data_IF_151894841400
#
_entry.id   IF_151894841400
#
_cell.length_a   1.000
_cell.length_b   1.000
_cell.length_c   1.000
_cell.angle_alpha   90.00
_cell.angle_beta   90.00
_cell.angle_gamma   90.00
#
_symmetry.space_group_name_H-M   'P 1'
#
loop_
_entity.id
_entity.type
_entity.pdbx_description
1 polymer ?
#
# COMPACT_ATOMS: atom_id res chain seq x y z
N UNK A 1 34.54 1.99 -15.03
CA UNK A 1 35.44 1.89 -15.40
C UNK A 1 36.56 1.42 -14.38
N UNK A 2 36.56 2.39 -13.47
CA UNK A 2 37.95 2.50 -12.16
C UNK A 2 37.87 1.78 -11.26
N UNK A 3 36.30 1.61 -10.88
CA UNK A 3 35.58 0.99 -9.63
C UNK A 3 35.75 -1.03 -10.01
N UNK A 4 35.56 -1.65 -11.15
CA UNK A 4 36.42 -2.87 -11.55
C UNK A 4 38.15 -3.11 -11.02
N UNK A 5 38.43 -2.04 -11.29
CA UNK A 5 40.11 -2.32 -10.80
C UNK A 5 40.37 -2.39 -9.57
N UNK A 6 39.97 -1.38 -8.66
CA UNK A 6 39.89 -1.46 -7.25
C UNK A 6 39.46 -2.53 -6.56
N UNK A 7 38.09 -3.41 -7.06
CA UNK A 7 37.48 -4.46 -6.11
C UNK A 7 38.71 -5.74 -6.50
N UNK A 8 39.54 -5.59 -8.03
CA UNK A 8 40.50 -6.83 -8.67
C UNK A 8 41.31 -6.25 -7.21
N UNK A 9 42.29 -4.91 -7.32
CA UNK A 9 43.36 -4.75 -6.27
C UNK A 9 43.21 -5.46 -4.86
N UNK A 10 41.64 -4.73 -4.57
CA UNK A 10 41.06 -5.63 -2.61
C UNK A 10 41.22 -7.06 -2.57
N UNK A 11 40.99 -7.74 -3.79
CA UNK A 11 40.73 -9.09 -3.99
C UNK A 11 42.13 -9.62 -3.90
N UNK A 12 42.81 -9.37 -4.91
CA UNK A 12 44.61 -9.46 -4.70
C UNK A 12 45.26 -9.55 -3.42
N UNK A 13 44.83 -8.41 -2.77
CA UNK A 13 45.41 -8.22 -1.16
C UNK A 13 44.82 -9.28 -0.44
N UNK A 14 43.37 -9.60 -0.71
CA UNK A 14 42.62 -10.70 0.46
C UNK A 14 43.37 -11.73 -0.12
N UNK A 15 43.34 -12.28 -0.86
CA UNK A 15 44.18 -13.51 -1.21
C UNK A 15 45.37 -13.51 -0.81
N UNK A 16 46.48 -12.51 -0.90
CA UNK A 16 47.58 -12.69 -0.74
C UNK A 16 47.34 -13.16 1.05
N UNK A 17 46.77 -12.12 1.53
CA UNK A 17 46.95 -11.91 3.39
C UNK A 17 46.44 -13.56 3.63
N UNK A 18 45.04 -14.12 2.72
CA UNK A 18 44.24 -15.72 3.12
C UNK A 18 45.93 -16.52 3.02
N UNK A 19 46.65 -16.83 2.35
CA UNK A 19 47.85 -17.50 1.78
C UNK A 19 48.30 -17.21 3.20
N UNK A 20 48.94 -15.90 3.15
CA UNK A 20 50.08 -16.26 4.57
C UNK A 20 49.28 -16.55 5.90
N UNK A 21 48.20 -16.58 6.11
CA UNK A 21 47.60 -16.37 7.57
C UNK A 21 47.26 -18.67 7.46
N UNK A 22 46.80 -18.89 6.20
CA UNK A 22 46.96 -20.80 6.12
C UNK A 22 48.78 -20.77 6.03
N UNK A 23 49.58 -20.41 5.72
CA UNK A 23 51.39 -20.80 5.90
C UNK A 23 51.78 -20.61 7.08
N UNK A 24 51.03 -19.92 7.96
CA UNK A 24 51.22 -19.58 9.50
C UNK A 24 50.71 -20.88 10.62
N UNK A 25 50.17 -21.36 10.26
CA UNK A 25 48.88 -22.69 10.86
C UNK A 25 49.17 -24.13 10.40
N UNK A 26 50.58 -24.25 10.21
CA UNK A 26 50.62 -25.45 9.44
C UNK A 26 50.80 -26.80 10.64
N UNK A 27 50.97 -26.45 11.89
CA UNK A 27 50.98 -27.43 13.15
C UNK A 27 49.70 -27.67 13.50
N UNK A 28 49.06 -29.37 12.74
CA UNK A 28 47.85 -29.77 13.54
C UNK A 28 46.52 -30.06 13.02
N UNK A 29 46.81 -29.81 11.54
CA UNK A 29 45.14 -30.13 10.90
C UNK A 29 44.97 -31.48 10.40
N UNK A 30 44.48 -32.70 10.93
CA UNK A 30 44.39 -33.66 9.94
C UNK A 30 43.18 -33.61 9.25
N UNK A 31 43.45 -34.19 8.23
CA UNK A 31 42.38 -34.19 6.59
C UNK A 31 41.04 -34.18 7.01
N UNK A 32 40.79 -34.89 8.20
CA UNK A 32 39.31 -34.40 9.11
C UNK A 32 39.17 -33.21 9.00
N UNK A 33 39.67 -32.49 9.38
CA UNK A 33 39.61 -31.08 9.27
C UNK A 33 38.98 -30.32 8.50
N UNK A 34 39.73 -30.00 7.45
CA UNK A 34 39.46 -29.80 6.40
C UNK A 34 38.12 -30.17 5.59
N UNK A 35 37.78 -31.04 5.53
CA UNK A 35 36.99 -31.81 5.28
C UNK A 35 35.43 -31.55 5.80
N UNK A 36 35.42 -31.03 7.54
CA UNK A 36 34.21 -30.32 8.07
C UNK A 36 33.90 -29.19 7.41
N UNK A 37 35.32 -28.44 7.83
CA UNK A 37 35.44 -27.13 7.36
C UNK A 37 34.64 -26.40 5.48
N UNK A 38 34.80 -27.62 4.76
CA UNK A 38 33.96 -27.12 3.64
C UNK A 38 33.06 -27.19 3.35
N UNK A 39 32.11 -28.61 4.48
CA UNK A 39 31.35 -29.02 4.65
C UNK A 39 30.04 -27.95 5.06
N UNK A 40 30.65 -27.29 6.15
CA UNK A 40 30.44 -26.31 6.84
C UNK A 40 29.97 -25.06 5.81
N UNK A 41 30.98 -24.57 5.04
CA UNK A 41 31.00 -23.27 4.08
C UNK A 41 30.18 -23.42 2.83
N UNK A 42 29.81 -25.39 2.55
CA UNK A 42 28.56 -25.63 2.04
C UNK A 42 26.84 -25.33 2.35
N UNK A 43 27.28 -25.27 3.77
CA UNK A 43 26.10 -25.34 4.03
C UNK A 43 25.15 -23.55 4.38
N UNK A 44 26.36 -22.66 4.75
CA UNK A 44 26.72 -21.58 4.74
C UNK A 44 26.06 -20.61 3.31
N UNK A 45 26.46 -21.40 2.31
CA UNK A 45 26.70 -20.97 1.02
C UNK A 45 24.86 -21.25 0.70
N UNK A 46 24.34 -22.45 1.01
CA UNK A 46 22.82 -22.56 0.88
C UNK A 46 21.82 -21.94 1.89
N UNK A 47 22.30 -21.75 2.76
CA UNK A 47 21.72 -20.62 3.92
C UNK A 47 21.70 -18.90 2.98
N UNK A 48 22.53 -19.19 2.56
CA UNK A 48 22.91 -17.55 2.43
C UNK A 48 22.10 -17.44 0.92
N UNK A 49 22.01 -18.40 0.11
CA UNK A 49 21.49 -18.56 -1.11
C UNK A 49 19.82 -18.34 -0.93
N UNK A 50 19.35 -19.21 -0.26
CA UNK A 50 17.91 -18.95 0.77
C UNK A 50 17.24 -17.95 1.23
N UNK A 51 18.50 -17.05 1.74
CA UNK A 51 18.34 -15.95 2.23
C UNK A 51 17.85 -14.75 1.40
N UNK A 52 18.81 -14.67 0.62
CA UNK A 52 18.39 -14.04 -1.07
C UNK A 52 17.32 -13.94 -1.72
N UNK A 53 16.97 -15.16 -1.29
CA UNK A 53 15.55 -15.49 -2.54
C UNK A 53 14.38 -15.01 -1.79
N UNK A 54 14.69 -15.22 -0.22
CA UNK A 54 13.52 -14.71 0.72
C UNK A 54 13.26 -13.09 0.39
N UNK A 55 14.57 -12.47 0.66
CA UNK A 55 14.67 -11.05 0.15
C UNK A 55 14.26 -10.58 -1.00
N UNK A 56 14.26 -11.60 -2.44
CA UNK A 56 14.19 -10.98 -3.35
C UNK A 56 12.58 -11.04 -3.36
N UNK A 57 11.89 -12.45 -2.80
CA UNK A 57 10.20 -12.78 -2.73
C UNK A 57 9.50 -11.26 -2.15
N UNK A 58 10.59 -10.85 -0.92
CA UNK A 58 9.57 -9.64 -0.34
C UNK A 58 9.74 -8.38 -0.83
N UNK A 59 11.07 -8.35 -1.65
CA UNK A 59 10.83 -7.01 -2.27
C UNK A 59 10.13 -7.03 -3.47
N UNK A 60 9.66 -8.17 -4.58
CA UNK A 60 8.80 -8.59 -5.29
C UNK A 60 7.31 -8.24 -4.88
N UNK A 61 7.12 -9.01 -3.88
CA UNK A 61 6.03 -8.16 -3.16
C UNK A 61 5.79 -6.84 -2.58
N UNK A 62 6.77 -5.98 -2.27
CA UNK A 62 6.27 -4.70 -2.16
C UNK A 62 6.42 -3.73 -3.35
N UNK A 63 6.85 -4.45 -4.68
CA UNK A 63 7.07 -3.42 -6.15
C UNK A 63 5.41 -4.04 -6.22
N UNK A 64 4.43 -5.31 -6.04
CA UNK A 64 3.67 -5.80 -6.59
C UNK A 64 2.15 -4.83 -5.66
N UNK A 65 2.51 -4.56 -4.37
CA UNK A 65 1.52 -4.19 -3.64
C UNK A 65 1.55 -2.44 -4.42
N UNK A 66 2.58 -1.72 -4.37
CA UNK A 66 2.39 -0.17 -5.14
C UNK A 66 1.88 -0.42 -6.62
N UNK A 67 2.55 -1.44 -7.19
CA UNK A 67 1.56 -1.15 -8.53
C UNK A 67 0.10 -0.99 -8.73
N UNK A 68 -0.35 -2.42 -7.72
CA UNK A 68 -1.90 -2.64 -7.17
C UNK A 68 -2.29 -1.31 -6.59
N UNK A 69 -1.90 -0.49 -6.06
CA UNK A 69 -2.14 0.81 -5.32
C UNK A 69 -2.63 1.36 -6.45
N UNK A 70 -1.58 2.07 -7.53
CA UNK A 70 -1.49 2.82 -8.37
C UNK A 70 -2.60 2.90 -10.03
N UNK A 71 -3.15 1.39 -9.68
CA UNK A 71 -3.58 0.39 -10.53
C UNK A 71 -5.15 1.18 -10.24
N UNK A 72 -5.51 1.03 -9.37
CA UNK A 72 -6.72 1.35 -8.18
C UNK A 72 -7.23 2.95 -8.35
N UNK A 73 -6.01 3.84 -8.16
CA UNK A 73 -5.83 4.99 -8.01
C UNK A 73 -6.58 5.35 -9.70
N UNK A 74 -6.04 4.91 -10.58
CA UNK A 74 -6.26 5.11 -12.05
C UNK A 74 -7.44 4.25 -12.28
N UNK A 75 -8.00 3.28 -11.93
CA UNK A 75 -9.10 3.07 -12.23
C UNK A 75 -10.38 3.88 -11.22
N UNK A 76 -10.06 4.66 -10.74
CA UNK A 76 -11.36 5.45 -9.94
C UNK A 76 -11.05 6.49 -10.59
N UNK A 77 -10.06 7.19 -11.27
CA UNK A 77 -9.89 8.24 -11.82
C UNK A 77 -10.51 8.27 -13.61
N UNK A 78 -10.17 7.64 -13.69
CA UNK A 78 -10.95 6.69 -15.33
C UNK A 78 -12.21 6.47 -15.15
N UNK A 79 -13.17 6.19 -14.35
CA UNK A 79 -14.25 6.25 -14.07
C UNK A 79 -14.81 7.37 -13.13
N UNK A 80 -14.45 8.21 -12.80
CA UNK A 80 -14.56 9.61 -12.67
C UNK A 80 -14.56 10.48 -13.85
N UNK A 81 -13.67 10.42 -14.71
CA UNK A 81 -14.02 10.73 -16.22
C UNK A 81 -15.05 10.43 -16.98
N UNK A 82 -15.72 9.42 -17.02
CA UNK A 82 -16.27 9.03 -18.10
C UNK A 82 -17.36 9.35 -17.02
N UNK A 83 -17.11 9.63 -15.85
CA UNK A 83 -19.03 9.78 -15.33
C UNK A 83 -19.10 11.32 -15.98
N UNK A 84 -18.39 11.99 -15.51
CA UNK A 84 -17.95 13.77 -15.63
C UNK A 84 -18.80 13.22 -17.09
N UNK A 85 -18.02 12.56 -18.32
CA UNK A 85 -18.02 13.22 -19.45
C UNK A 85 -19.60 12.89 -19.84
N UNK A 86 -19.94 11.42 -19.18
CA UNK A 86 -21.31 11.52 -19.50
C UNK A 86 -22.52 12.53 -18.79
N UNK A 87 -22.10 12.68 -17.72
CA UNK A 87 -22.68 14.09 -17.12
C UNK A 87 -22.91 15.44 -17.90
N UNK A 88 -21.61 16.01 -18.25
CA UNK A 88 -21.79 16.53 -19.70
C UNK A 88 -22.31 16.36 -20.95
N UNK A 89 -22.07 15.33 -21.37
CA UNK A 89 -23.64 14.99 -22.91
C UNK A 89 -24.45 15.12 -22.37
N UNK A 90 -25.55 14.33 -21.50
CA UNK A 90 -26.81 14.41 -20.58
C UNK A 90 -26.46 16.00 -20.58
N UNK A 91 -26.03 17.03 -20.24
CA UNK A 91 -25.94 18.65 -19.99
C UNK A 91 -26.24 19.04 -21.27
N UNK A 92 -25.97 18.95 -22.39
CA UNK A 92 -26.02 19.11 -23.94
C UNK A 92 -26.93 19.09 -23.95
N UNK A 93 -27.34 17.51 -23.81
CA UNK A 93 -28.40 17.18 -24.63
C UNK A 93 -29.55 17.36 -24.92
N UNK A 94 -30.19 17.68 -23.32
CA UNK A 94 -31.40 18.32 -23.00
C UNK A 94 -31.65 19.69 -23.43
N UNK A 95 -32.13 20.26 -24.54
CA UNK A 95 -32.63 20.82 -24.51
C UNK A 95 -33.86 21.46 -23.44
N UNK A 96 -34.50 19.86 -23.08
CA UNK A 96 -36.03 20.01 -22.06
C UNK A 96 -35.98 19.22 -20.75
N UNK A 97 -34.13 19.49 -20.12
CA UNK A 97 -34.20 19.05 -18.69
C UNK A 97 -35.28 20.11 -17.77
N UNK A 98 -36.61 19.55 -17.34
CA UNK A 98 -37.17 19.88 -16.57
C UNK A 98 -36.48 19.72 -14.81
N UNK A 99 -35.62 20.91 -14.33
CA UNK A 99 -34.99 20.86 -13.44
C UNK A 99 -36.20 20.53 -12.39
N UNK A 100 -36.61 19.05 -12.03
CA UNK A 100 -37.05 18.07 -11.06
C UNK A 100 -36.19 18.53 -9.90
N UNK A 101 -37.21 19.12 -8.93
CA UNK A 101 -36.63 19.63 -7.61
C UNK A 101 -36.03 18.03 -6.99
N UNK A 102 -34.75 18.00 -6.27
CA UNK A 102 -34.40 16.75 -5.74
C UNK A 102 -35.46 16.16 -5.28
N UNK A 103 -36.03 14.57 -5.05
CA UNK A 103 -37.03 14.26 -4.63
C UNK A 103 -36.39 14.68 -3.16
N UNK A 104 -37.80 14.63 -2.28
CA UNK A 104 -37.71 15.25 -0.88
C UNK A 104 -36.82 14.18 -0.44
N UNK A 105 -36.69 13.14 -0.17
CA UNK A 105 -35.99 12.30 0.49
C UNK A 105 -34.45 12.13 0.33
N UNK A 106 -33.73 13.01 -0.66
CA UNK A 106 -32.57 12.81 -0.86
C UNK A 106 -32.01 14.22 0.26
N UNK A 107 -32.90 14.96 0.98
CA UNK A 107 -32.46 16.37 1.73
C UNK A 107 -32.81 15.76 2.98
N UNK A 108 -31.47 16.38 3.60
CA UNK A 108 -31.39 16.50 5.04
C UNK A 108 -32.72 17.19 5.61
N UNK A 109 -33.08 16.65 6.84
CA UNK A 109 -34.71 17.09 7.36
C UNK A 109 -34.09 18.32 8.22
N UNK A 110 -33.01 18.57 8.27
CA UNK A 110 -32.08 19.60 9.58
C UNK A 110 -31.81 20.80 8.76
N UNK A 111 -31.29 20.25 7.49
CA UNK A 111 -30.69 21.34 6.60
C UNK A 111 -31.46 21.98 5.51
N UNK A 112 -32.31 21.16 4.93
CA UNK A 112 -33.30 21.21 3.53
C UNK A 112 -32.20 20.77 2.35
N UNK A 113 -31.31 20.74 2.56
CA UNK A 113 -30.15 20.61 1.04
C UNK A 113 -29.74 18.89 0.85
N UNK A 114 -29.61 18.87 -0.04
CA UNK A 114 -29.30 17.54 -0.78
C UNK A 114 -28.07 16.75 0.29
N UNK A 115 -28.16 15.67 0.80
CA UNK A 115 -26.96 15.05 1.73
C UNK A 115 -25.98 14.20 0.72
N UNK A 116 -24.85 14.89 1.30
CA UNK A 116 -23.26 14.27 0.82
C UNK A 116 -23.23 13.66 1.45
N UNK A 117 -22.93 13.33 2.75
CA UNK A 117 -23.00 12.44 3.49
C UNK A 117 -24.35 11.73 4.84
N UNK A 118 -25.52 11.11 3.81
CA UNK A 118 -26.25 10.89 4.40
C UNK A 118 -26.02 9.22 5.81
N UNK A 119 -26.30 10.03 6.76
CA UNK A 119 -26.29 8.62 7.91
C UNK A 119 -27.63 8.35 8.55
N UNK A 120 -27.98 7.38 8.50
CA UNK A 120 -29.28 6.64 9.12
C UNK A 120 -29.09 6.68 10.59
N UNK A 121 -29.92 6.85 11.53
CA UNK A 121 -30.20 6.79 12.81
C UNK A 121 -31.23 5.48 13.15
N UNK A 122 -31.31 5.20 14.77
CA UNK A 122 -32.01 4.39 15.30
C UNK A 122 -33.47 4.62 14.71
N UNK A 123 -34.15 5.90 14.77
CA UNK A 123 -35.25 6.10 13.81
C UNK A 123 -35.64 5.86 12.65
N UNK A 124 -34.97 5.37 12.18
CA UNK A 124 -35.20 5.05 10.92
C UNK A 124 -35.21 6.47 9.72
N UNK A 125 -34.49 7.61 10.07
CA UNK A 125 -34.42 8.83 9.52
C UNK A 125 -32.91 9.13 9.21
N UNK A 126 -32.46 9.75 7.86
CA UNK A 126 -31.41 10.16 7.19
C UNK A 126 -31.01 11.06 7.48
N UNK A 127 -30.01 11.81 8.02
CA UNK A 127 -29.73 12.98 8.29
C UNK A 127 -28.54 13.26 7.41
N UNK A 128 -28.13 14.80 6.86
CA UNK A 128 -26.66 14.64 6.92
C UNK A 128 -25.65 14.65 7.74
N UNK A 129 -24.44 13.88 7.99
CA UNK A 129 -23.44 13.74 9.55
C UNK A 129 -23.34 15.08 10.10
N UNK A 130 -22.74 15.90 9.46
CA UNK A 130 -22.83 16.84 10.26
C UNK A 130 -23.55 17.82 10.73
N UNK A 131 -24.92 17.36 10.60
CA UNK A 131 -25.75 18.26 10.65
C UNK A 131 -26.62 17.57 12.11
N UNK A 132 -26.49 16.43 11.62
CA UNK A 132 -27.24 15.63 12.92
C UNK A 132 -26.15 15.72 14.24
N UNK A 133 -24.60 15.26 14.13
CA UNK A 133 -23.40 15.47 15.11
C UNK A 133 -23.52 16.72 16.01
N UNK A 134 -23.86 17.91 15.36
CA UNK A 134 -24.03 19.17 15.90
C UNK A 134 -25.30 19.17 16.51
N UNK A 135 -26.91 18.54 16.26
CA UNK A 135 -27.65 18.97 17.22
C UNK A 135 -27.36 17.71 18.40
N UNK A 136 -26.44 16.44 18.33
CA UNK A 136 -26.41 15.53 19.36
C UNK A 136 -25.59 16.31 20.11
N UNK A 137 -24.74 17.12 19.85
CA UNK A 137 -23.47 18.21 20.81
C UNK A 137 -24.56 18.92 21.33
N UNK A 138 -25.23 19.74 20.72
CA UNK A 138 -25.88 21.06 21.42
C UNK A 138 -26.96 20.16 22.78
N UNK A 139 -26.92 18.87 22.89
CA UNK A 139 -27.90 18.58 23.91
C UNK A 139 -28.97 17.60 23.27
N UNK A 140 -29.62 17.18 21.77
CA UNK A 140 -30.20 16.57 21.15
C UNK A 140 -30.10 15.38 21.05
N UNK A 141 -30.59 14.77 22.29
CA UNK A 141 -30.51 12.67 22.72
C UNK A 141 -31.40 12.37 22.07
N UNK A 142 -32.67 12.91 21.05
CA UNK A 142 -33.98 12.54 20.70
C UNK A 142 -33.45 12.53 19.27
N UNK A 143 -34.08 11.60 18.44
CA UNK A 143 -34.40 12.28 16.81
C UNK A 143 -34.86 13.17 16.69
N UNK A 144 -34.47 13.95 15.73
CA UNK A 144 -34.97 15.06 15.50
C UNK A 144 -36.54 15.13 15.00
N UNK A 145 -36.82 14.38 14.37
CA UNK A 145 -38.27 13.56 13.61
C UNK A 145 -39.09 13.37 14.39
N UNK A 146 -38.47 12.24 15.27
CA UNK A 146 -39.26 11.50 16.14
C UNK A 146 -39.49 11.41 17.22
N UNK A 147 -38.44 12.45 17.92
CA UNK A 147 -38.55 12.62 19.33
C UNK A 147 -38.12 11.64 20.17
N UNK A 148 -38.11 10.31 19.67
CA UNK A 148 -37.59 8.89 20.54
C UNK A 148 -35.68 9.34 20.98
#
# INVERSE_FOLDING_TARGET
MMESERGRADQAVALELLERIAASQVDGHSPSYISSELHRFKRDIDEAERKKELQDVKYMQQVMALLSQADADMALETSRKQYMELRRAISRSRENFMTHKPYSHFKCPLTGKVMSDPVLISGGYTYEREAIEREIARGGLRDPITGQ
#
